data_IF_525485321442
#
_entry.id   IF_525485321442
#
_cell.length_a   1.000
_cell.length_b   1.000
_cell.length_c   1.000
_cell.angle_alpha   90.00
_cell.angle_beta   90.00
_cell.angle_gamma   90.00
#
_symmetry.space_group_name_H-M   'P 1'
#
loop_
_entity.id
_entity.type
_entity.pdbx_description
1 polymer ?
#
# COMPACT_ATOMS: atom_id res chain seq x y z
N UNK A 1 -2.82 -2.75 10.73
CA UNK A 1 -3.84 -4.30 11.17
C UNK A 1 -2.63 -5.16 11.52
N UNK A 2 -3.24 -6.44 12.60
CA UNK A 2 -2.76 -7.54 12.99
C UNK A 2 -3.31 -9.04 12.44
N UNK A 3 -3.21 -9.81 11.96
CA UNK A 3 -3.15 -11.30 11.61
C UNK A 3 -2.87 -12.12 12.60
N UNK A 4 -3.62 -12.92 13.20
CA UNK A 4 -3.58 -14.16 13.96
C UNK A 4 -4.25 -15.51 13.47
N UNK A 5 -3.23 -16.38 12.89
CA UNK A 5 -3.78 -17.35 12.53
C UNK A 5 -3.77 -18.45 13.33
N UNK A 6 -5.57 -19.62 13.25
CA UNK A 6 -5.78 -20.67 14.06
C UNK A 6 -5.58 -21.90 13.68
N UNK A 7 -5.33 -22.71 14.07
CA UNK A 7 -5.40 -24.22 14.20
C UNK A 7 -7.06 -24.31 14.41
N UNK A 8 -7.09 -25.30 14.31
CA UNK A 8 -8.10 -25.72 14.28
C UNK A 8 -9.27 -26.23 15.79
N UNK A 9 -8.42 -26.52 17.16
CA UNK A 9 -8.83 -26.15 18.03
C UNK A 9 -8.28 -24.97 18.55
N UNK A 10 -8.98 -23.30 17.90
CA UNK A 10 -8.59 -22.32 18.03
C UNK A 10 -7.45 -21.98 18.46
N UNK A 11 -6.35 -22.96 18.97
CA UNK A 11 -4.96 -22.28 19.44
C UNK A 11 -4.09 -21.53 18.43
N UNK A 12 -3.16 -20.40 18.86
CA UNK A 12 -2.71 -19.53 18.14
C UNK A 12 -1.38 -20.41 17.64
N UNK A 13 -1.32 -20.41 16.37
CA UNK A 13 -0.21 -20.69 15.54
C UNK A 13 0.47 -19.93 15.25
N UNK A 14 -0.09 -18.16 14.92
CA UNK A 14 1.59 -17.32 14.71
C UNK A 14 0.31 -15.97 14.54
N UNK A 15 0.89 -15.22 14.79
CA UNK A 15 0.30 -13.67 15.25
C UNK A 15 1.21 -12.50 14.21
N UNK A 16 1.14 -11.68 13.34
CA UNK A 16 1.72 -11.08 12.36
C UNK A 16 0.92 -9.69 12.26
N UNK A 17 1.86 -8.36 12.05
CA UNK A 17 1.26 -7.16 11.87
C UNK A 17 1.82 -6.80 9.83
N UNK A 18 0.78 -5.97 9.30
CA UNK A 18 1.31 -4.88 8.74
C UNK A 18 1.29 -3.83 8.72
N UNK A 19 2.19 -3.11 8.83
CA UNK A 19 2.59 -1.48 8.86
C UNK A 19 3.10 -1.03 7.46
N UNK A 20 4.30 -1.49 7.24
CA UNK A 20 4.60 -0.64 5.59
C UNK A 20 4.21 -0.89 4.34
N UNK A 21 3.32 -1.88 4.45
CA UNK A 21 1.99 -2.23 2.73
C UNK A 21 0.85 -2.04 3.09
N UNK A 22 0.31 -0.54 4.28
CA UNK A 22 -0.95 -0.14 4.70
C UNK A 22 -0.82 1.54 4.77
N UNK A 23 -1.93 2.15 4.07
CA UNK A 23 -1.44 3.00 4.44
C UNK A 23 -2.19 3.80 5.66
N UNK A 24 -1.64 4.75 6.64
CA UNK A 24 -1.77 5.23 7.81
C UNK A 24 -2.38 6.10 7.57
N UNK A 25 -2.88 6.50 6.38
CA UNK A 25 -4.13 7.49 6.83
C UNK A 25 -5.26 6.91 6.00
N UNK A 26 -6.35 7.35 6.08
CA UNK A 26 -7.57 6.96 5.32
C UNK A 26 -8.71 8.02 5.19
N UNK A 27 -9.28 8.50 4.41
CA UNK A 27 -10.24 9.32 4.02
C UNK A 27 -11.65 8.69 4.20
N UNK A 28 -12.61 9.92 4.65
CA UNK A 28 -13.82 8.54 4.71
C UNK A 28 -14.18 7.61 3.85
N UNK A 29 -14.39 6.63 3.61
CA UNK A 29 -14.95 5.57 2.27
C UNK A 29 -13.51 5.51 1.56
N UNK A 30 -12.44 5.54 1.55
CA UNK A 30 -11.29 4.97 0.96
C UNK A 30 -10.89 3.15 1.94
N UNK A 31 -10.61 2.65 1.13
CA UNK A 31 -10.11 1.24 1.56
C UNK A 31 -8.49 1.41 1.06
N UNK A 32 -7.70 0.18 2.20
CA UNK A 32 -6.04 0.34 1.81
C UNK A 32 -6.31 -0.86 1.61
N UNK A 33 -4.86 -1.29 0.88
CA UNK A 33 -4.69 -3.12 0.71
C UNK A 33 -3.54 -2.90 1.80
N UNK A 34 -3.55 -4.06 2.09
CA UNK A 34 -2.10 -4.48 3.27
C UNK A 34 -1.83 -5.67 3.01
N UNK A 35 -0.21 -6.07 3.31
CA UNK A 35 -0.02 -7.80 2.94
C UNK A 35 0.39 -8.25 4.48
N UNK A 36 0.83 -9.31 4.80
CA UNK A 36 1.16 -10.06 6.23
C UNK A 36 1.55 -11.01 5.67
N UNK A 37 2.44 -11.32 5.89
CA UNK A 37 3.35 -12.66 5.52
C UNK A 37 3.61 -13.24 6.91
N UNK A 38 3.92 -14.62 6.55
CA UNK A 38 3.93 -15.64 7.88
C UNK A 38 4.95 -16.92 7.23
N UNK A 39 6.22 -16.66 7.26
CA UNK A 39 7.27 -17.25 6.68
C UNK A 39 7.55 -18.79 6.86
N UNK A 40 7.01 -19.17 8.58
CA UNK A 40 7.41 -20.00 9.21
C UNK A 40 6.10 -20.92 8.96
N UNK A 41 5.05 -20.67 8.64
CA UNK A 41 3.83 -21.10 9.21
C UNK A 41 3.11 -21.93 7.41
N UNK A 42 2.88 -23.34 7.65
CA UNK A 42 2.26 -24.11 6.75
C UNK A 42 0.59 -23.65 6.55
N UNK A 43 0.37 -23.62 5.48
CA UNK A 43 -0.93 -23.42 5.30
C UNK A 43 -1.77 -24.94 5.60
N UNK A 44 -1.45 -25.80 5.37
CA UNK A 44 -2.84 -27.04 6.03
C UNK A 44 -2.44 -27.01 7.52
N UNK A 45 -1.83 -25.87 8.33
CA UNK A 45 -1.78 -25.87 10.08
C UNK A 45 -2.65 -25.01 9.80
N UNK A 46 -2.86 -24.05 9.30
CA UNK A 46 -4.06 -23.07 9.29
C UNK A 46 -5.42 -23.10 8.99
N UNK A 47 -6.62 -23.10 10.19
CA UNK A 47 -7.79 -23.51 9.99
C UNK A 47 -8.95 -22.01 10.22
N UNK A 48 -8.60 -21.11 10.38
CA UNK A 48 -9.13 -19.70 10.33
C UNK A 48 -7.53 -18.42 10.71
N UNK A 49 -8.27 -17.74 9.88
CA UNK A 49 -7.41 -15.92 9.80
C UNK A 49 -8.72 -15.03 10.79
N UNK A 50 -7.96 -14.40 12.19
CA UNK A 50 -8.64 -13.68 12.69
C UNK A 50 -7.94 -12.38 12.72
N UNK A 51 -8.62 -11.37 12.34
CA UNK A 51 -8.08 -9.66 11.79
C UNK A 51 -8.64 -8.81 12.89
N UNK A 52 -7.67 -8.00 13.05
CA UNK A 52 -7.72 -7.08 14.23
C UNK A 52 -7.14 -5.93 13.51
N UNK A 53 -8.19 -5.03 12.77
CA UNK A 53 -7.58 -3.61 12.83
C UNK A 53 -7.41 -2.93 13.89
N UNK A 54 -6.29 -1.65 13.24
CA UNK A 54 -6.36 -0.58 14.80
C UNK A 54 -6.64 0.68 13.64
N UNK A 55 -7.26 1.14 14.22
CA UNK A 55 -7.39 3.06 13.98
C UNK A 55 -7.65 3.53 14.74
N UNK A 56 -7.24 4.87 15.08
CA UNK A 56 -7.64 5.91 14.99
C UNK A 56 -8.40 7.65 14.92
N UNK A 57 -9.39 7.72 15.38
CA UNK A 57 -9.93 9.15 14.45
C UNK A 57 -9.22 10.30 14.87
N UNK A 58 -8.55 10.66 13.98
CA UNK A 58 -7.68 11.69 13.43
C UNK A 58 -9.06 13.21 13.51
N UNK A 59 -8.31 14.39 13.78
CA UNK A 59 -9.15 15.52 13.21
C UNK A 59 -8.49 15.65 11.79
N UNK A 60 -9.98 16.05 11.09
CA UNK A 60 -9.57 16.28 9.48
C UNK A 60 -8.99 17.83 9.30
N UNK A 61 -7.57 17.16 8.50
CA UNK A 61 -6.26 17.87 8.40
C UNK A 61 -6.81 18.56 6.89
N UNK A 62 -6.31 19.48 6.26
CA UNK A 62 -6.00 19.86 4.67
C UNK A 62 -4.87 19.41 4.46
N UNK A 63 -4.95 18.06 3.83
CA UNK A 63 -4.05 16.97 3.52
C UNK A 63 -4.03 17.24 2.23
N UNK A 64 -2.34 17.49 1.84
CA UNK A 64 -2.53 17.94 0.24
C UNK A 64 -3.18 17.25 -0.52
N UNK A 65 -3.64 17.33 -1.78
CA UNK A 65 -4.00 16.80 -2.60
C UNK A 65 -3.02 16.47 -3.70
N UNK A 66 -2.73 14.76 -3.77
CA UNK A 66 -1.35 14.54 -4.24
C UNK A 66 -2.54 13.80 -5.46
N UNK A 67 -1.94 14.08 -7.07
CA UNK A 67 -2.58 13.54 -8.01
C UNK A 67 -1.55 12.60 -8.91
N UNK A 68 -1.85 11.28 -9.32
CA UNK A 68 -1.20 10.37 -9.88
C UNK A 68 -1.43 10.74 -11.77
N UNK A 69 -0.39 11.04 -12.45
CA UNK A 69 -0.34 11.24 -13.76
C UNK A 69 0.78 10.35 -14.51
N UNK A 70 0.73 9.92 -15.51
CA UNK A 70 1.19 8.82 -16.66
C UNK A 70 1.64 7.60 -15.88
N UNK A 71 0.24 7.15 -15.21
CA UNK A 71 0.37 6.13 -14.64
C UNK A 71 0.43 4.76 -15.57
N UNK A 72 1.38 4.23 -14.98
CA UNK A 72 1.32 2.82 -16.40
C UNK A 72 1.97 1.40 -15.77
N UNK A 73 1.27 0.62 -16.45
CA UNK A 73 1.76 -0.65 -15.97
C UNK A 73 2.42 -1.39 -16.67
N UNK A 74 4.01 -1.57 -16.51
CA UNK A 74 4.40 -2.55 -17.97
C UNK A 74 4.06 -3.65 -18.04
N UNK A 75 4.09 -4.68 -19.10
CA UNK A 75 4.05 -6.13 -18.66
C UNK A 75 5.35 -6.88 -18.38
N UNK A 76 4.94 -8.22 -18.41
CA UNK A 76 5.81 -9.12 -18.11
C UNK A 76 7.17 -8.88 -19.12
N UNK A 77 8.38 -9.57 -19.63
CA UNK A 77 9.26 -10.15 -17.89
C UNK A 77 9.46 -9.03 -16.46
N UNK A 78 9.48 -7.62 -17.18
CA UNK A 78 10.13 -6.52 -16.30
C UNK A 78 8.69 -5.61 -16.11
N UNK A 79 7.79 -6.78 -15.36
CA UNK A 79 6.61 -5.97 -14.84
C UNK A 79 6.97 -4.74 -13.95
N UNK A 80 6.34 -3.78 -13.96
CA UNK A 80 6.66 -2.58 -12.91
C UNK A 80 5.09 -1.81 -13.27
N UNK A 81 5.17 -1.06 -12.04
CA UNK A 81 4.14 0.46 -12.05
C UNK A 81 4.53 1.33 -11.85
N UNK A 82 4.88 2.44 -12.65
CA UNK A 82 5.43 3.88 -12.68
C UNK A 82 4.32 4.93 -12.82
N UNK A 83 4.71 6.11 -12.75
CA UNK A 83 4.03 7.06 -12.94
C UNK A 83 4.72 8.19 -12.14
N UNK A 84 4.00 9.68 -11.89
CA UNK A 84 4.68 10.88 -11.65
C UNK A 84 3.49 11.10 -10.38
N UNK A 85 3.98 11.64 -9.44
CA UNK A 85 2.93 12.18 -8.08
C UNK A 85 3.29 14.00 -8.48
N UNK A 86 2.26 14.53 -8.55
CA UNK A 86 2.01 15.64 -8.38
C UNK A 86 1.28 16.71 -7.42
N UNK A 87 2.05 17.24 -6.25
CA UNK A 87 1.28 18.10 -5.57
C UNK A 87 0.45 19.23 -5.96
N UNK A 88 -1.29 19.02 -5.83
CA UNK A 88 -2.04 19.95 -6.49
C UNK A 88 -2.34 21.05 -5.14
N UNK A 89 -1.41 21.30 -4.04
CA UNK A 89 -1.74 21.63 -2.93
C UNK A 89 -0.94 22.49 -3.36
N UNK A 90 -0.75 23.91 -2.56
CA UNK A 90 -0.07 25.34 -2.24
C UNK A 90 0.63 24.83 -1.04
N UNK A 91 1.30 23.68 -0.57
CA UNK A 91 2.16 23.43 0.30
C UNK A 91 3.15 22.28 0.09
N UNK A 92 4.06 22.09 1.01
CA UNK A 92 5.08 21.21 0.28
C UNK A 92 4.83 19.86 1.24
N UNK A 93 4.70 18.56 0.80
CA UNK A 93 4.42 17.69 1.39
C UNK A 93 5.61 17.03 1.42
N UNK A 94 6.23 16.46 2.75
CA UNK A 94 7.29 16.05 3.20
C UNK A 94 7.26 14.39 2.55
N UNK A 95 6.79 13.38 2.86
CA UNK A 95 6.55 12.25 2.92
C UNK A 95 5.23 11.61 1.74
N UNK A 96 6.02 11.22 1.04
CA UNK A 96 4.54 10.84 0.01
C UNK A 96 4.70 8.92 0.15
N UNK A 97 3.98 8.49 0.40
CA UNK A 97 3.76 6.57 0.49
C UNK A 97 2.93 6.13 -0.89
N UNK A 98 3.46 5.78 -1.64
CA UNK A 98 2.33 4.94 -3.05
C UNK A 98 2.06 3.27 -2.70
N UNK A 99 1.40 2.82 -2.82
CA UNK A 99 0.74 1.65 -2.41
C UNK A 99 -0.06 0.71 -3.67
N UNK A 100 0.69 0.08 -4.60
CA UNK A 100 0.07 -0.73 -5.64
C UNK A 100 -0.06 -1.74 -5.26
N UNK A 101 -1.91 -1.97 -5.51
CA UNK A 101 -2.35 -3.39 -5.46
C UNK A 101 -2.58 -3.78 -6.73
N UNK A 102 -1.85 -5.15 -6.58
CA UNK A 102 -1.91 -6.05 -8.34
C UNK A 102 -3.21 -7.23 -8.30
N UNK A 103 -3.65 -7.01 -9.21
CA UNK A 103 -4.42 -7.80 -9.20
C UNK A 103 -4.66 -9.20 -10.57
N UNK A 104 -5.02 -10.78 -10.51
CA UNK A 104 -4.95 -10.92 -11.48
C UNK A 104 -6.32 -10.89 -12.29
N UNK A 105 -6.56 -11.73 -13.17
CA UNK A 105 -7.87 -11.78 -14.76
C UNK A 105 -9.10 -11.85 -14.00
N UNK A 106 -8.83 -12.51 -12.47
CA UNK A 106 -10.01 -12.95 -12.03
C UNK A 106 -10.79 -11.57 -10.93
N UNK A 107 -9.97 -10.91 -10.62
CA UNK A 107 -9.51 -9.62 -9.79
C UNK A 107 -9.24 -10.21 -8.22
N UNK A 108 -8.53 -11.00 -8.02
CA UNK A 108 -7.86 -11.49 -6.95
C UNK A 108 -6.74 -10.67 -6.78
N UNK A 109 -6.34 -10.44 -5.79
CA UNK A 109 -4.82 -9.39 -5.04
C UNK A 109 -4.11 -10.64 -5.21
N UNK A 110 -3.17 -10.41 -5.81
CA UNK A 110 -2.19 -11.29 -6.45
C UNK A 110 -0.67 -10.76 -5.42
N UNK A 111 -0.40 -9.41 -4.97
CA UNK A 111 0.78 -8.61 -4.61
C UNK A 111 0.15 -7.25 -4.12
N UNK A 112 0.65 -7.08 -3.28
CA UNK A 112 0.99 -5.83 -3.03
C UNK A 112 2.01 -5.10 -2.35
N UNK A 113 2.34 -4.00 -3.15
CA UNK A 113 3.47 -2.98 -2.88
C UNK A 113 3.82 -1.75 -2.58
N UNK A 114 5.12 -1.25 -1.71
CA UNK A 114 4.69 0.12 -1.75
C UNK A 114 6.46 0.67 -2.17
N UNK A 115 6.04 2.15 -2.44
CA UNK A 115 6.97 2.49 -2.16
C UNK A 115 6.93 4.03 -1.39
N UNK A 116 8.08 4.47 -0.70
CA UNK A 116 8.08 5.63 -0.26
C UNK A 116 9.25 6.94 -0.96
N UNK A 117 8.35 7.87 -1.40
CA UNK A 117 9.64 8.97 -1.92
C UNK A 117 9.96 9.76 -1.07
N UNK A 118 11.04 9.33 -1.51
CA UNK A 118 12.07 9.93 -0.27
C UNK A 118 12.27 11.44 -0.73
N UNK A 119 11.91 12.20 -0.95
CA UNK A 119 11.98 13.44 -1.27
C UNK A 119 10.72 14.53 -1.58
N UNK A 120 10.89 15.65 -1.00
CA UNK A 120 9.91 16.39 -1.04
C UNK A 120 8.90 16.71 -1.76
N UNK A 121 7.47 16.41 -2.08
CA UNK A 121 7.06 16.94 -3.38
C UNK A 121 6.49 18.59 -3.16
N UNK A 122 7.50 19.33 -4.14
CA UNK A 122 6.88 20.93 -4.36
C UNK A 122 5.53 20.59 -5.14
N UNK A 123 4.96 21.79 -4.79
CA UNK A 123 4.02 22.39 -5.41
C UNK A 123 4.16 22.50 -6.74
N UNK A 124 3.11 21.71 -7.91
CA UNK A 124 2.85 21.46 -9.09
C UNK A 124 4.47 20.75 -9.76
N UNK A 125 5.46 20.57 -8.96
CA UNK A 125 6.45 19.70 -9.76
C UNK A 125 6.06 18.28 -9.38
N UNK A 126 6.68 17.75 -11.00
CA UNK A 126 6.37 16.23 -10.99
C UNK A 126 7.37 15.86 -10.16
N UNK A 127 6.93 14.31 -9.65
CA UNK A 127 7.80 13.75 -8.86
C UNK A 127 7.73 11.81 -9.46
N UNK A 128 8.74 11.47 -10.14
CA UNK A 128 8.28 10.01 -10.63
C UNK A 128 8.25 9.02 -9.19
N UNK A 129 8.06 8.34 -9.64
CA UNK A 129 7.52 7.09 -8.90
C UNK A 129 7.70 5.68 -9.13
N UNK A 130 8.57 4.23 -9.14
CA UNK A 130 8.71 2.88 -9.88
C UNK A 130 8.35 2.13 -8.76
N UNK A 131 7.94 1.17 -8.67
CA UNK A 131 7.35 -0.29 -8.18
C UNK A 131 7.94 -1.34 -9.25
N UNK A 132 8.64 -2.18 -8.85
CA UNK A 132 8.35 -3.18 -9.13
C UNK A 132 7.94 -3.88 -8.68
N UNK A 133 7.53 -5.33 -9.68
CA UNK A 133 6.57 -6.85 -9.54
C UNK A 133 7.77 -7.77 -9.44
N UNK A 134 7.83 -8.56 -8.56
CA UNK A 134 8.52 -9.86 -8.54
C UNK A 134 8.07 -10.47 -9.70
N UNK A 135 9.63 -11.17 -10.55
CA UNK A 135 9.39 -11.58 -11.77
C UNK A 135 8.13 -13.36 -11.37
N UNK A 136 8.32 -13.55 -10.97
CA UNK A 136 7.20 -15.09 -10.37
C UNK A 136 5.85 -14.47 -10.17
N UNK A 137 5.43 -13.48 -10.24
CA UNK A 137 4.06 -12.92 -10.18
C UNK A 137 3.90 -11.96 -11.21
N UNK A 138 4.97 -11.19 -11.87
CA UNK A 138 4.39 -10.35 -12.87
C UNK A 138 3.54 -10.98 -14.02
N UNK A 139 3.84 -12.74 -14.78
CA UNK A 139 2.90 -13.14 -15.56
C UNK A 139 1.61 -13.35 -15.06
N UNK A 140 1.17 -12.61 -13.92
CA UNK A 140 -0.57 -13.18 -12.77
C UNK A 140 -0.53 -12.28 -12.89
N UNK A 141 -0.06 -10.81 -13.16
CA UNK A 141 -0.73 -9.46 -12.94
C UNK A 141 -1.32 -8.83 -14.55
N UNK A 142 -2.80 -8.32 -14.04
CA UNK A 142 -3.21 -8.15 -14.96
C UNK A 142 -4.08 -6.64 -15.03
N UNK A 143 -3.90 -6.40 -13.69
CA UNK A 143 -4.60 -5.06 -12.80
C UNK A 143 -4.08 -4.12 -12.23
N UNK A 144 -4.13 -2.89 -11.21
CA UNK A 144 -3.67 -2.34 -10.15
C UNK A 144 -4.70 -1.65 -10.08
N UNK A 145 -4.25 -1.22 -8.71
CA UNK A 145 -5.15 -0.12 -8.11
C UNK A 145 -3.92 0.39 -7.18
N UNK A 146 -3.77 1.80 -7.31
CA UNK A 146 -3.29 2.56 -6.79
C UNK A 146 -3.80 3.16 -5.39
N UNK A 147 -2.26 3.42 -4.38
CA UNK A 147 -3.07 4.63 -3.49
C UNK A 147 -1.92 5.28 -2.72
N UNK A 148 -2.35 6.55 -2.78
CA UNK A 148 -1.38 7.79 -1.94
C UNK A 148 -1.89 8.16 -0.46
N UNK A 149 -0.54 8.05 -0.15
CA UNK A 149 -0.83 8.91 1.45
C UNK A 149 0.47 9.37 1.64
N UNK A 150 0.08 10.68 2.18
CA UNK A 150 1.16 11.76 2.44
C UNK A 150 1.14 12.59 3.99
N UNK A 151 2.36 12.58 4.23
CA UNK A 151 2.58 12.87 5.37
C UNK A 151 3.05 14.07 5.42
N UNK A 152 2.47 15.55 6.23
CA UNK A 152 3.38 16.66 6.52
C UNK A 152 3.62 16.37 7.89
N UNK A 153 4.99 16.78 8.10
CA UNK A 153 5.12 17.17 9.43
C UNK A 153 4.90 18.48 9.62
N UNK A 154 3.89 18.87 10.57
CA UNK A 154 4.08 19.98 11.04
C UNK A 154 5.19 20.54 11.11
N UNK A 155 6.15 21.33 11.04
CA UNK A 155 7.01 22.19 11.61
C UNK A 155 5.60 22.85 12.70
N UNK A 156 6.59 22.40 13.88
CA UNK A 156 5.89 23.58 15.18
C UNK A 156 6.93 24.78 14.87
N UNK A 157 5.77 25.77 14.49
CA UNK A 157 6.32 26.93 14.26
C UNK A 157 6.43 27.14 16.41
#
# INVERSE_FOLDING_TARGET
>A
MNATLLAKDQSTIASEGSFDKISHLLLPKQVTPFLIRFPSVTLSEVASVRMTPFSTLIPASADPVIEIQNEHLSPAPDASLSGQLVNQSGQVTNIAHVLGTFYDKSGQVVWVADQYVDRALLPATPVPFYIHIPEDLARKVSTERTVIASYSFGGSQ
#
